data_IF_738452185322
#
_entry.id   IF_738452185322
#
_cell.length_a   1.000
_cell.length_b   1.000
_cell.length_c   1.000
_cell.angle_alpha   90.00
_cell.angle_beta   90.00
_cell.angle_gamma   90.00
#
_symmetry.space_group_name_H-M   'P 1'
#
loop_
_entity.id
_entity.type
_entity.pdbx_description
1 polymer ?
#
# COMPACT_ATOMS: atom_id res chain seq x y z
N UNK A 1 42.80 40.46 -7.10
CA UNK A 1 41.57 40.06 -5.57
C UNK A 1 40.83 39.28 -5.99
N UNK A 2 40.28 37.83 -6.01
CA UNK A 2 38.97 37.18 -6.76
C UNK A 2 38.05 37.09 -5.31
N UNK A 3 36.80 37.54 -5.73
CA UNK A 3 35.70 37.05 -4.81
C UNK A 3 35.26 36.02 -5.65
N UNK A 4 34.96 35.13 -5.36
CA UNK A 4 34.05 33.97 -5.49
C UNK A 4 32.80 34.28 -4.53
N UNK A 5 31.16 34.55 -6.04
CA UNK A 5 30.12 34.63 -5.22
C UNK A 5 29.08 33.03 -5.25
N UNK A 6 29.60 32.05 -4.16
CA UNK A 6 28.50 31.04 -4.42
C UNK A 6 27.26 30.91 -4.31
N UNK A 7 26.49 30.70 -5.59
CA UNK A 7 25.22 30.25 -5.15
C UNK A 7 24.82 29.10 -4.41
N UNK A 8 24.39 29.05 -3.40
CA UNK A 8 23.62 27.79 -2.51
C UNK A 8 22.41 27.95 -3.21
N UNK A 9 21.77 27.06 -3.97
CA UNK A 9 20.50 26.56 -4.18
C UNK A 9 19.88 25.80 -3.25
N UNK A 10 19.25 26.25 -2.53
CA UNK A 10 17.94 25.64 -1.38
C UNK A 10 17.39 24.23 -2.37
N UNK A 11 17.96 23.06 -2.36
CA UNK A 11 17.16 22.00 -2.65
C UNK A 11 16.15 21.58 -2.07
N UNK A 12 14.79 21.93 -1.97
CA UNK A 12 13.73 21.30 -0.95
C UNK A 12 13.59 19.79 -0.94
N UNK A 13 14.29 19.39 0.50
CA UNK A 13 13.87 17.94 0.38
C UNK A 13 12.09 17.48 0.88
N UNK A 14 12.05 16.66 -0.21
CA UNK A 14 10.87 15.49 0.22
C UNK A 14 11.06 14.88 1.12
N UNK A 15 10.13 14.99 2.04
CA UNK A 15 9.91 13.74 2.80
C UNK A 15 9.77 14.26 4.32
N UNK A 16 8.86 14.07 4.66
CA UNK A 16 8.34 14.54 6.61
C UNK A 16 8.45 12.87 6.72
N UNK A 17 9.46 12.45 7.52
CA UNK A 17 9.49 10.96 7.83
C UNK A 17 8.50 11.01 9.54
N UNK A 18 7.75 10.11 8.73
CA UNK A 18 6.56 9.64 10.62
C UNK A 18 7.57 9.02 11.27
N UNK A 19 8.08 9.76 12.02
CA UNK A 19 8.13 9.29 13.26
C UNK A 19 7.63 8.07 14.02
N UNK A 20 8.87 7.01 13.70
CA UNK A 20 7.91 6.16 14.87
C UNK A 20 6.99 6.32 16.07
N UNK A 21 6.05 5.39 16.28
CA UNK A 21 5.56 5.94 17.35
C UNK A 21 6.08 5.35 18.78
N UNK A 22 6.86 4.73 18.37
CA UNK A 22 7.96 3.63 19.50
C UNK A 22 10.00 4.53 19.70
N UNK A 23 10.20 5.03 18.37
CA UNK A 23 11.15 5.77 18.50
C UNK A 23 10.78 7.09 19.36
N UNK A 24 9.52 7.63 19.36
CA UNK A 24 9.35 8.77 20.19
C UNK A 24 9.44 8.57 21.44
N UNK A 25 8.16 7.37 22.30
CA UNK A 25 8.41 6.76 23.56
C UNK A 25 9.68 6.97 24.01
N UNK A 26 10.96 5.77 23.34
CA UNK A 26 11.78 5.77 23.82
C UNK A 26 13.17 6.91 24.03
N UNK A 27 13.44 7.83 22.83
CA UNK A 27 13.52 9.02 23.42
C UNK A 27 13.44 9.73 24.73
N UNK A 28 12.14 10.01 24.68
CA UNK A 28 11.36 10.37 25.73
C UNK A 28 11.38 10.12 27.20
N UNK A 29 12.39 8.55 27.71
CA UNK A 29 12.37 7.65 28.33
C UNK A 29 13.68 8.16 28.43
N UNK A 30 14.74 7.89 27.72
CA UNK A 30 16.26 8.74 27.90
C UNK A 30 16.25 9.77 27.42
N UNK A 31 16.14 10.91 26.90
CA UNK A 31 16.48 12.13 26.72
C UNK A 31 16.58 13.28 28.31
N UNK A 32 15.35 12.80 28.98
CA UNK A 32 15.52 13.57 30.02
C UNK A 32 15.58 13.43 31.47
N UNK A 33 16.89 12.35 31.86
CA UNK A 33 16.63 12.15 32.93
C UNK A 33 16.59 13.20 34.10
N UNK A 34 15.70 12.72 35.35
CA UNK A 34 15.47 13.79 36.40
C UNK A 34 14.80 12.77 37.62
N UNK A 35 16.01 11.83 37.80
CA UNK A 35 16.20 10.96 38.94
C UNK A 35 15.96 11.99 40.53
N UNK A 36 16.23 12.78 41.10
CA UNK A 36 15.88 13.70 41.91
C UNK A 36 14.94 14.05 41.90
N UNK A 37 13.54 13.94 40.65
CA UNK A 37 12.17 14.36 40.77
C UNK A 37 12.34 16.06 40.86
N UNK A 38 13.04 16.66 40.51
CA UNK A 38 13.29 18.33 40.81
C UNK A 38 12.44 18.55 39.92
N UNK A 39 11.52 19.53 40.59
CA UNK A 39 10.40 20.50 39.77
C UNK A 39 8.78 19.32 39.16
N UNK A 40 9.60 17.96 39.38
CA UNK A 40 8.05 17.52 39.25
C UNK A 40 7.00 17.71 39.41
N UNK A 41 5.41 17.74 38.66
CA UNK A 41 4.42 17.18 39.29
C UNK A 41 3.92 16.13 40.49
N UNK A 42 3.02 16.47 41.18
CA UNK A 42 2.36 15.43 41.85
C UNK A 42 2.18 13.88 41.60
N UNK A 43 1.71 12.90 41.85
CA UNK A 43 1.66 11.94 41.33
C UNK A 43 -0.02 11.87 40.65
N UNK A 44 -0.71 12.58 41.77
CA UNK A 44 -2.06 12.89 41.58
C UNK A 44 -2.42 13.52 40.35
N UNK A 45 -1.92 14.37 40.03
CA UNK A 45 -2.13 15.52 38.86
C UNK A 45 -1.38 14.57 37.58
N UNK A 46 -0.43 13.96 37.81
CA UNK A 46 0.35 13.20 36.34
C UNK A 46 -0.83 12.01 36.16
N UNK A 47 -1.44 11.14 37.39
CA UNK A 47 -2.61 10.29 37.40
C UNK A 47 -3.64 11.37 36.61
N UNK A 48 -4.45 12.49 36.73
CA UNK A 48 -5.61 13.02 36.71
C UNK A 48 -5.14 13.82 34.97
N UNK A 49 -3.76 13.71 34.94
CA UNK A 49 -3.10 13.83 33.31
C UNK A 49 -3.87 12.60 32.21
N UNK A 50 -3.29 11.91 32.90
CA UNK A 50 -3.58 9.93 32.02
C UNK A 50 -4.40 9.64 31.90
N UNK A 51 -5.44 10.32 32.59
CA UNK A 51 -7.17 10.10 33.06
C UNK A 51 -7.77 11.16 31.58
N UNK A 52 -7.36 11.99 31.35
CA UNK A 52 -7.90 13.34 30.46
C UNK A 52 -8.62 14.01 31.09
N UNK A 53 -8.48 14.17 32.85
CA UNK A 53 -9.26 14.85 33.20
C UNK A 53 -8.66 16.16 33.61
N UNK A 54 -7.53 16.70 32.83
CA UNK A 54 -6.90 18.19 33.15
C UNK A 54 -6.63 18.82 31.84
N UNK A 55 -6.91 20.28 32.03
CA UNK A 55 -7.44 20.94 30.75
C UNK A 55 -5.81 20.69 29.73
N UNK A 56 -6.16 21.46 28.28
CA UNK A 56 -5.19 21.47 27.24
C UNK A 56 -3.70 22.28 27.90
N UNK A 57 -3.90 23.62 28.91
CA UNK A 57 -2.91 24.48 28.92
C UNK A 57 -2.19 23.98 30.36
N UNK A 58 -2.58 23.04 31.01
CA UNK A 58 -1.84 22.68 32.47
C UNK A 58 -0.46 22.54 32.20
N UNK A 59 0.35 23.02 32.94
CA UNK A 59 1.76 22.79 32.82
C UNK A 59 2.15 21.38 32.61
N UNK A 60 1.55 20.65 33.82
CA UNK A 60 2.01 19.49 33.87
C UNK A 60 1.98 18.42 32.13
N UNK A 61 1.27 18.84 31.36
CA UNK A 61 1.85 18.43 30.15
C UNK A 61 2.72 18.22 29.14
N UNK A 62 3.52 19.71 29.58
CA UNK A 62 4.52 20.36 28.94
C UNK A 62 5.90 19.92 29.92
N UNK A 63 5.82 19.17 31.14
CA UNK A 63 6.87 18.47 31.74
C UNK A 63 6.83 17.11 31.64
N UNK A 64 5.66 16.41 31.47
CA UNK A 64 5.38 14.76 30.76
C UNK A 64 6.70 14.82 29.80
N UNK A 65 6.24 16.06 28.57
CA UNK A 65 7.58 15.85 27.53
C UNK A 65 8.92 16.16 28.08
N UNK A 66 9.02 16.69 28.60
CA UNK A 66 10.51 16.97 29.10
C UNK A 66 11.25 16.16 30.46
N UNK A 67 10.50 15.02 30.90
CA UNK A 67 10.81 14.72 31.94
C UNK A 67 10.83 12.94 31.91
N UNK A 68 11.67 12.58 31.74
CA UNK A 68 12.00 11.12 31.23
C UNK A 68 10.57 10.33 32.53
N UNK A 69 11.31 10.81 34.14
CA UNK A 69 10.30 9.55 34.94
C UNK A 69 8.94 9.92 35.00
N UNK A 70 8.57 11.11 34.51
CA UNK A 70 7.07 11.80 34.69
C UNK A 70 6.61 11.62 33.52
N UNK A 71 7.31 10.78 32.50
CA UNK A 71 7.14 10.15 30.87
C UNK A 71 6.30 8.89 31.70
N UNK A 72 7.47 8.64 31.91
CA UNK A 72 7.40 6.53 32.03
C UNK A 72 6.13 6.59 33.27
N UNK A 73 5.74 7.37 34.31
CA UNK A 73 4.40 7.14 35.62
C UNK A 73 3.07 7.77 34.58
N UNK A 74 3.26 8.41 33.73
CA UNK A 74 2.45 9.00 32.38
C UNK A 74 1.71 7.98 32.47
N UNK A 75 2.58 7.21 31.23
CA UNK A 75 2.38 5.60 30.79
C UNK A 75 2.23 5.20 31.30
N UNK A 76 1.99 4.58 32.31
CA UNK A 76 1.58 3.65 33.41
C UNK A 76 0.49 3.78 33.73
N UNK A 77 -0.28 5.05 34.24
CA UNK A 77 -1.21 5.55 34.55
C UNK A 77 -2.20 5.53 33.46
N UNK A 78 -1.69 5.77 32.18
CA UNK A 78 -2.54 5.99 31.15
C UNK A 78 -3.32 4.92 30.62
N UNK A 79 -1.62 3.35 30.89
CA UNK A 79 -2.48 1.83 30.40
C UNK A 79 -3.52 1.57 31.32
N UNK A 80 -3.12 2.21 32.40
CA UNK A 80 -4.00 1.23 33.94
C UNK A 80 -5.15 1.84 33.33
N UNK A 81 -5.81 3.46 33.10
CA UNK A 81 -6.84 3.37 32.81
C UNK A 81 -7.39 3.24 31.79
N UNK A 82 -6.63 3.15 30.62
CA UNK A 82 -7.22 2.54 29.19
C UNK A 82 -7.62 1.55 29.54
N UNK A 83 -6.77 0.25 30.27
CA UNK A 83 -7.53 -1.66 30.75
C UNK A 83 -8.53 -1.33 31.84
N UNK A 84 -8.82 -0.51 32.95
CA UNK A 84 -9.76 -0.41 33.64
C UNK A 84 -10.88 0.24 32.60
N UNK A 85 -10.54 0.66 31.85
CA UNK A 85 -11.79 1.84 30.54
C UNK A 85 -12.70 0.53 29.35
N UNK A 86 -11.22 -0.07 29.06
CA UNK A 86 -11.87 -1.21 28.73
C UNK A 86 -12.75 -2.40 28.84
N UNK A 87 -12.16 -2.71 30.28
CA UNK A 87 -13.72 -3.89 31.49
C UNK A 87 -14.86 -2.89 31.28
N UNK A 88 -14.99 -1.88 31.20
CA UNK A 88 -16.19 -1.06 31.73
C UNK A 88 -16.82 -0.84 30.26
N UNK A 89 -16.07 -0.83 29.07
CA UNK A 89 -16.82 -0.66 27.97
C UNK A 89 -17.77 -1.50 27.29
N UNK A 90 -17.19 -2.73 27.10
CA UNK A 90 -18.23 -4.08 27.21
C UNK A 90 -19.13 -4.48 27.68
N UNK A 91 -19.56 -3.61 29.29
CA UNK A 91 -20.82 -3.54 30.15
C UNK A 91 -21.49 -2.42 30.23
N UNK A 92 -20.67 -1.33 29.78
CA UNK A 92 -21.94 -0.08 29.93
C UNK A 92 -22.26 0.92 28.78
N UNK A 93 -23.01 -0.14 27.89
CA UNK A 93 -23.62 0.49 26.73
C UNK A 93 -25.19 0.77 27.10
N UNK A 94 -25.21 1.03 28.72
CA UNK A 94 -26.44 1.36 29.64
C UNK A 94 -26.98 2.56 29.81
N UNK A 95 -25.91 3.57 29.32
CA UNK A 95 -25.91 4.86 29.81
C UNK A 95 -26.43 5.73 28.69
N UNK A 96 -27.33 4.94 27.96
CA UNK A 96 -28.30 6.08 26.85
C UNK A 96 -29.11 6.44 28.12
N UNK A 97 -29.47 7.71 28.16
CA UNK A 97 -30.44 8.32 29.01
C UNK A 97 -31.73 7.94 27.83
N UNK A 98 -33.14 7.23 28.46
CA UNK A 98 -33.84 7.12 27.38
C UNK A 98 -34.71 8.11 27.21
N UNK A 99 -35.15 9.27 26.82
CA UNK A 99 -36.02 10.13 27.26
C UNK A 99 -37.50 9.21 26.10
N UNK A 100 -38.25 9.33 27.09
CA UNK A 100 -39.39 8.24 26.92
C UNK A 100 -40.55 8.28 25.79
N UNK A 101 -40.06 8.89 24.69
CA UNK A 101 -41.09 9.43 23.66
C UNK A 101 -40.68 8.44 22.21
N UNK A 102 -40.28 7.47 22.47
CA UNK A 102 -40.17 6.45 21.13
C UNK A 102 -40.61 5.07 21.16
N UNK A 103 -41.70 5.24 20.86
CA UNK A 103 -42.06 3.42 20.51
C UNK A 103 -42.72 3.18 19.50
N UNK A 104 -41.90 4.19 18.54
CA UNK A 104 -41.88 3.48 16.82
C UNK A 104 -40.43 3.53 16.22
N UNK A 105 -39.11 3.30 17.48
CA UNK A 105 -37.66 3.22 16.79
C UNK A 105 -37.45 1.85 16.47
N UNK A 106 -37.97 0.79 17.17
CA UNK A 106 -37.30 -0.78 16.68
C UNK A 106 -37.57 -1.14 15.76
N UNK A 107 -39.19 -0.66 14.92
CA UNK A 107 -39.30 -0.59 13.26
C UNK A 107 -38.68 0.08 12.41
N UNK A 108 -38.37 1.24 12.73
CA UNK A 108 -37.75 1.79 11.56
C UNK A 108 -36.31 1.18 11.51
N UNK A 109 -35.88 0.85 12.85
CA UNK A 109 -34.31 0.27 12.53
C UNK A 109 -33.91 -0.74 11.55
N UNK A 110 -35.08 -1.73 11.98
CA UNK A 110 -35.40 -3.33 11.72
C UNK A 110 -35.78 -2.84 9.95
N UNK A 111 -36.90 -2.05 9.57
CA UNK A 111 -36.92 -1.66 8.15
C UNK A 111 -35.81 -1.02 7.58
N UNK A 112 -34.91 -0.31 8.19
CA UNK A 112 -33.38 0.39 7.63
C UNK A 112 -32.50 -0.85 7.55
N UNK A 113 -32.24 -1.53 8.28
CA UNK A 113 -31.61 -2.61 8.57
C UNK A 113 -31.55 -3.73 7.13
N UNK A 114 -32.97 -4.14 7.05
CA UNK A 114 -33.46 -4.99 5.89
C UNK A 114 -33.47 -4.24 4.83
N UNK A 115 -33.95 -3.10 4.29
CA UNK A 115 -33.34 -2.19 3.35
C UNK A 115 -31.82 -1.59 3.07
N UNK A 116 -31.16 -1.87 3.97
CA UNK A 116 -29.70 -1.83 3.67
C UNK A 116 -28.90 -3.55 3.14
N UNK A 117 -29.16 -4.42 4.06
CA UNK A 117 -28.88 -5.80 3.99
C UNK A 117 -29.34 -6.23 3.07
N UNK A 118 -30.94 -6.41 2.65
CA UNK A 118 -31.36 -6.68 1.50
C UNK A 118 -31.17 -6.35 0.23
N UNK A 119 -31.39 -4.75 -0.33
CA UNK A 119 -31.23 -3.99 -1.08
C UNK A 119 -29.44 -3.81 -1.40
N UNK A 120 -28.50 -3.90 -0.63
CA UNK A 120 -27.09 -4.29 -0.60
C UNK A 120 -26.98 -5.68 -1.09
N UNK A 121 -27.99 -6.71 -0.34
CA UNK A 121 -27.43 -8.38 -1.11
C UNK A 121 -27.91 -8.54 -2.82
N UNK A 122 -29.54 -7.68 -3.13
CA UNK A 122 -30.23 -7.61 -3.76
C UNK A 122 -29.27 -7.22 -4.77
N UNK A 123 -28.50 -6.06 -4.81
CA UNK A 123 -27.71 -5.21 -5.44
C UNK A 123 -26.62 -5.79 -5.93
N UNK A 124 -25.86 -6.80 -4.90
CA UNK A 124 -24.30 -7.21 -4.82
C UNK A 124 -24.77 -8.83 -5.53
N UNK A 125 -26.02 -9.49 -5.25
CA UNK A 125 -26.26 -10.38 -6.32
C UNK A 125 -26.46 -9.60 -7.51
N UNK A 126 -27.23 -8.35 -7.89
CA UNK A 126 -27.47 -8.03 -9.37
C UNK A 126 -25.69 -7.25 -9.80
N UNK A 127 -25.05 -7.19 -9.33
CA UNK A 127 -23.54 -6.74 -9.42
C UNK A 127 -22.77 -8.37 -10.02
N UNK A 128 -23.01 -8.78 -9.14
CA UNK A 128 -22.25 -10.25 -9.60
C UNK A 128 -22.99 -11.15 -11.06
N UNK A 129 -24.26 -10.86 -11.05
CA UNK A 129 -25.17 -11.62 -11.75
C UNK A 129 -25.39 -10.27 -12.54
N UNK A 130 -25.05 -8.82 -13.01
CA UNK A 130 -24.99 -8.63 -14.48
C UNK A 130 -24.31 -9.27 -14.88
N UNK A 131 -24.78 -9.44 -16.08
CA UNK A 131 -24.37 -9.92 -17.19
C UNK A 131 -23.51 -9.00 -17.59
N UNK A 132 -22.04 -8.47 -16.99
CA UNK A 132 -21.30 -7.79 -17.71
C UNK A 132 -21.52 -8.23 -19.01
N UNK A 133 -22.20 -7.50 -19.82
CA UNK A 133 -22.66 -7.34 -21.32
C UNK A 133 -21.16 -8.07 -21.65
N UNK A 134 -20.51 -8.93 -21.74
CA UNK A 134 -19.76 -9.62 -22.63
C UNK A 134 -19.89 -8.70 -24.25
N UNK A 135 -19.25 -8.04 -24.57
CA UNK A 135 -19.26 -7.17 -25.82
C UNK A 135 -19.75 -9.23 -26.54
N UNK A 136 -20.64 -9.45 -27.59
CA UNK A 136 -19.85 -10.16 -28.07
C UNK A 136 -18.76 -10.03 -29.29
N UNK A 137 -17.71 -9.24 -28.22
CA UNK A 137 -16.33 -9.40 -29.29
C UNK A 137 -16.63 -10.99 -29.98
N UNK A 138 -16.62 -10.64 -31.35
CA UNK A 138 -16.24 -11.88 -32.20
C UNK A 138 -15.21 -12.73 -31.34
N UNK A 139 -15.65 -13.86 -31.35
CA UNK A 139 -14.85 -14.62 -30.90
C UNK A 139 -13.53 -14.77 -31.87
N UNK A 140 -12.54 -14.17 -31.53
CA UNK A 140 -11.04 -14.01 -31.72
C UNK A 140 -10.77 -14.62 -30.90
N UNK A 141 -10.26 -15.72 -31.15
CA UNK A 141 -9.93 -16.59 -30.75
C UNK A 141 -8.29 -15.88 -30.10
N UNK A 142 -8.15 -16.31 -28.77
CA UNK A 142 -6.90 -15.39 -28.01
C UNK A 142 -5.56 -16.01 -28.91
N UNK A 143 -5.15 -14.95 -29.45
CA UNK A 143 -3.44 -15.43 -30.07
C UNK A 143 -2.50 -16.14 -29.03
N UNK A 144 -2.03 -16.81 -29.30
CA UNK A 144 -1.49 -17.81 -28.63
C UNK A 144 0.05 -16.90 -29.32
N UNK A 145 1.25 -16.52 -28.52
CA UNK A 145 1.99 -15.65 -28.25
C UNK A 145 3.23 -16.34 -27.72
N UNK A 146 4.30 -17.28 -28.20
CA UNK A 146 5.64 -17.47 -27.39
C UNK A 146 6.68 -16.07 -27.73
N UNK A 147 7.50 -15.79 -26.23
CA UNK A 147 8.70 -14.45 -25.93
C UNK A 147 8.89 -15.35 -25.70
N UNK A 148 10.88 -15.83 -26.31
CA UNK A 148 12.10 -15.94 -25.78
C UNK A 148 12.94 -14.91 -24.93
N UNK A 149 12.56 -14.46 -23.63
CA UNK A 149 13.74 -13.45 -23.14
C UNK A 149 14.77 -13.95 -22.32
N UNK A 150 15.18 -15.54 -22.39
CA UNK A 150 16.19 -16.02 -22.12
C UNK A 150 17.48 -15.63 -22.66
N UNK A 151 17.70 -15.17 -23.75
CA UNK A 151 18.98 -14.05 -24.02
C UNK A 151 19.02 -12.63 -23.77
N UNK A 152 17.56 -12.31 -23.93
CA UNK A 152 17.95 -11.10 -22.87
C UNK A 152 18.73 -10.26 -22.03
N UNK A 153 19.81 -10.58 -22.95
CA UNK A 153 20.99 -9.83 -21.46
C UNK A 153 21.11 -8.61 -20.78
N UNK A 154 21.16 -7.95 -19.83
CA UNK A 154 21.42 -7.22 -19.19
C UNK A 154 22.31 -6.47 -19.34
N UNK A 155 21.89 -5.39 -19.88
CA UNK A 155 23.16 -4.38 -20.31
C UNK A 155 23.07 -3.21 -19.01
N UNK A 156 23.99 -3.18 -18.73
CA UNK A 156 24.37 -2.45 -17.11
C UNK A 156 25.30 -0.95 -17.44
N UNK A 157 25.16 -0.02 -17.46
CA UNK A 157 25.57 1.35 -17.84
C UNK A 157 24.67 2.32 -18.94
N UNK A 158 25.14 3.48 -18.89
CA UNK A 158 24.74 4.36 -19.62
C UNK A 158 25.25 4.26 -21.52
N UNK A 159 24.50 3.68 -22.46
CA UNK A 159 24.42 3.95 -23.83
C UNK A 159 25.65 3.03 -24.10
N UNK A 160 25.49 1.85 -24.92
CA UNK A 160 25.75 1.90 -26.07
C UNK A 160 24.64 1.31 -27.23
N UNK A 161 24.47 1.29 -27.70
CA UNK A 161 23.34 0.61 -29.33
C UNK A 161 24.66 -0.43 -29.76
N UNK A 162 23.81 -1.53 -29.52
CA UNK A 162 23.96 -2.53 -30.59
C UNK A 162 23.75 -4.22 -30.13
N UNK A 163 22.42 -4.48 -29.82
CA UNK A 163 22.08 -5.66 -30.02
C UNK A 163 20.72 -5.42 -30.20
N UNK A 164 20.22 -5.41 -31.53
CA UNK A 164 18.40 -5.50 -31.60
C UNK A 164 18.01 -6.95 -30.70
N UNK A 165 17.42 -6.04 -29.86
CA UNK A 165 16.63 -7.31 -28.68
C UNK A 165 15.66 -7.38 -29.93
N UNK A 166 15.25 -8.73 -30.37
CA UNK A 166 13.80 -8.85 -30.91
C UNK A 166 12.73 -8.17 -30.82
N UNK A 167 12.41 -7.08 -31.34
CA UNK A 167 11.08 -6.19 -31.19
C UNK A 167 9.69 -6.72 -31.34
N UNK A 168 9.78 -7.38 -29.73
CA UNK A 168 8.50 -8.60 -29.60
C UNK A 168 7.60 -7.99 -29.81
N UNK A 169 6.53 -7.97 -30.98
CA UNK A 169 5.54 -7.74 -31.60
C UNK A 169 4.08 -8.05 -30.97
N UNK A 170 3.37 -7.57 -30.47
CA UNK A 170 1.96 -8.59 -29.92
C UNK A 170 1.12 -7.20 -30.59
N UNK A 171 -0.01 -8.08 -31.10
CA UNK A 171 -1.44 -8.04 -31.37
C UNK A 171 -2.45 -6.95 -30.60
N UNK A 172 -2.97 -5.67 -31.09
CA UNK A 172 -3.87 -5.45 -30.12
C UNK A 172 -4.80 -6.06 -29.66
N UNK A 173 -4.77 -6.98 -29.45
CA UNK A 173 -5.90 -7.94 -28.88
C UNK A 173 -5.86 -8.88 -27.80
N UNK A 174 -6.43 -9.79 -27.25
CA UNK A 174 -6.16 -10.89 -25.83
C UNK A 174 -5.28 -11.98 -26.25
N UNK A 175 -4.43 -11.83 -26.07
CA UNK A 175 -3.11 -12.95 -26.17
C UNK A 175 -2.99 -13.62 -24.83
N UNK A 176 -2.48 -14.45 -24.99
CA UNK A 176 -1.81 -16.08 -24.24
C UNK A 176 -0.35 -16.06 -24.57
N UNK A 177 0.13 -15.29 -23.57
CA UNK A 177 1.70 -14.68 -23.54
C UNK A 177 2.06 -15.91 -23.02
N UNK A 178 3.05 -16.80 -23.48
CA UNK A 178 4.08 -17.81 -22.56
C UNK A 178 5.39 -16.99 -23.12
N UNK A 179 6.15 -16.72 -21.93
CA UNK A 179 6.87 -16.37 -21.72
C UNK A 179 8.21 -17.27 -21.05
N UNK A 180 9.39 -17.13 -21.97
CA UNK A 180 10.82 -17.72 -20.99
C UNK A 180 11.23 -16.51 -20.54
N UNK A 181 11.40 -16.79 -19.30
CA UNK A 181 12.04 -15.36 -18.42
C UNK A 181 13.50 -15.34 -18.63
N UNK A 182 14.49 -14.30 -18.59
CA UNK A 182 15.99 -14.21 -18.55
C UNK A 182 16.46 -15.49 -17.42
N UNK A 183 17.86 -15.62 -18.31
CA UNK A 183 18.74 -16.82 -17.41
C UNK A 183 18.83 -15.91 -15.87
N UNK A 184 18.60 -16.99 -15.04
CA UNK A 184 18.94 -17.08 -13.17
C UNK A 184 17.55 -16.40 -13.18
N UNK A 185 16.37 -16.14 -13.69
CA UNK A 185 15.10 -16.08 -12.86
C UNK A 185 15.03 -17.22 -12.04
N UNK A 186 13.99 -17.12 -11.45
CA UNK A 186 14.08 -17.90 -9.74
C UNK A 186 11.98 -18.65 -10.46
N UNK A 187 11.56 -19.62 -9.49
CA UNK A 187 10.39 -19.78 -9.74
C UNK A 187 9.57 -18.96 -8.82
N UNK A 188 8.03 -19.01 -9.58
CA UNK A 188 7.23 -18.49 -8.13
C UNK A 188 6.47 -17.61 -9.20
N UNK A 189 5.70 -16.51 -8.28
CA UNK A 189 4.22 -15.90 -9.06
C UNK A 189 4.94 -14.68 -9.39
N UNK A 190 4.48 -13.96 -10.75
CA UNK A 190 5.18 -13.09 -11.42
C UNK A 190 3.76 -12.04 -11.71
N UNK A 191 4.19 -10.85 -11.70
CA UNK A 191 3.18 -9.77 -12.49
C UNK A 191 3.86 -8.91 -13.82
N UNK A 192 3.39 -9.47 -14.65
CA UNK A 192 3.81 -8.76 -15.78
C UNK A 192 2.92 -7.55 -16.52
N UNK A 193 3.66 -6.18 -16.81
CA UNK A 193 2.61 -5.58 -17.39
C UNK A 193 3.34 -4.73 -18.50
N UNK A 194 2.24 -4.14 -18.85
CA UNK A 194 2.41 -3.67 -20.38
C UNK A 194 2.30 -1.67 -20.48
N UNK A 195 3.84 -0.67 -20.17
CA UNK A 195 3.38 0.15 -20.16
C UNK A 195 4.18 1.07 -21.57
N UNK A 196 3.29 2.66 -21.47
CA UNK A 196 3.88 3.21 -22.68
C UNK A 196 5.33 3.85 -22.41
N UNK A 197 5.58 3.43 -20.69
CA UNK A 197 6.66 4.60 -20.20
C UNK A 197 8.07 3.10 -19.27
N UNK A 198 8.94 3.63 -19.80
CA UNK A 198 10.21 2.52 -19.16
C UNK A 198 9.93 2.82 -17.69
N UNK A 199 9.56 3.74 -16.91
CA UNK A 199 9.29 3.89 -15.35
C UNK A 199 8.14 2.95 -14.83
N UNK A 200 7.68 2.61 -15.75
CA UNK A 200 6.14 1.89 -15.60
C UNK A 200 5.02 2.49 -14.78
N UNK A 201 4.76 3.90 -15.31
CA UNK A 201 3.47 4.83 -14.42
C UNK A 201 2.34 4.75 -15.33
N UNK A 202 2.51 4.57 -16.42
CA UNK A 202 1.33 3.94 -17.60
C UNK A 202 1.40 2.89 -17.89
N UNK A 203 0.54 2.40 -16.87
CA UNK A 203 0.25 0.98 -17.54
C UNK A 203 -0.59 0.76 -18.04
N UNK A 204 -0.95 0.05 -19.31
CA UNK A 204 -1.89 0.04 -20.31
C UNK A 204 -2.65 -1.21 -20.48
N UNK A 205 -2.26 -2.27 -20.05
CA UNK A 205 -1.76 -3.84 -20.05
C UNK A 205 -1.42 -4.46 -18.48
N UNK A 206 -2.17 -5.43 -17.73
CA UNK A 206 -1.34 -6.04 -16.70
C UNK A 206 -1.77 -7.49 -16.62
N UNK A 207 -1.09 -8.46 -16.34
CA UNK A 207 -1.61 -10.11 -16.23
C UNK A 207 -0.39 -10.65 -14.93
N UNK A 208 -0.94 -11.67 -14.42
CA UNK A 208 -0.30 -12.73 -13.60
C UNK A 208 0.13 -14.13 -13.67
N UNK A 209 0.82 -15.02 -13.45
CA UNK A 209 1.36 -16.01 -13.42
C UNK A 209 1.91 -16.66 -12.80
N UNK A 210 2.03 -17.92 -12.53
CA UNK A 210 3.19 -18.61 -11.96
C UNK A 210 4.50 -18.82 -13.01
N UNK A 211 5.28 -18.85 -12.56
CA UNK A 211 7.15 -19.02 -13.38
C UNK A 211 7.11 -20.40 -12.75
N UNK A 212 7.20 -21.51 -13.57
CA UNK A 212 7.54 -22.72 -13.26
C UNK A 212 8.74 -23.13 -14.45
N UNK A 213 9.63 -23.91 -13.37
CA UNK A 213 11.01 -24.60 -14.11
C UNK A 213 10.93 -25.42 -15.28
N UNK A 214 10.70 -25.59 -16.88
CA UNK A 214 10.90 -25.99 -17.47
C UNK A 214 12.11 -27.50 -17.77
N UNK A 215 12.26 -28.22 -18.74
CA UNK A 215 12.85 -29.78 -19.21
C UNK A 215 14.02 -28.17 -19.37
N UNK A 216 15.22 -28.65 -19.22
CA UNK A 216 16.43 -27.73 -19.89
C UNK A 216 16.93 -26.47 -18.73
N UNK A 217 16.01 -26.32 -17.30
CA UNK A 217 16.53 -25.43 -16.84
C UNK A 217 16.01 -24.13 -16.98
N UNK A 218 15.44 -23.62 -17.95
CA UNK A 218 14.51 -22.51 -18.16
C UNK A 218 13.42 -22.50 -17.54
N UNK A 219 12.69 -21.01 -16.62
CA UNK A 219 11.66 -20.67 -16.38
C UNK A 219 11.21 -20.44 -17.09
N UNK A 220 9.60 -20.26 -17.12
CA UNK A 220 8.50 -20.33 -18.23
C UNK A 220 7.31 -19.54 -17.33
N UNK A 221 6.78 -18.82 -17.73
CA UNK A 221 5.35 -18.23 -17.36
C UNK A 221 4.39 -17.67 -18.42
N UNK A 222 3.37 -18.41 -17.98
CA UNK A 222 1.88 -18.23 -19.14
C UNK A 222 0.97 -17.06 -18.21
N UNK A 223 1.00 -16.10 -19.35
CA UNK A 223 -0.21 -14.93 -18.92
C UNK A 223 -1.02 -14.64 -19.68
N UNK A 224 -2.08 -13.99 -19.57
CA UNK A 224 -3.39 -13.50 -20.39
C UNK A 224 -3.13 -12.33 -20.49
N UNK A 225 -2.98 -11.63 -21.05
CA UNK A 225 -2.86 -9.99 -21.07
C UNK A 225 -3.70 -9.37 -22.61
N UNK A 226 -4.61 -8.58 -21.78
CA UNK A 226 -5.88 -8.16 -22.82
C UNK A 226 -4.71 -6.36 -23.60
N UNK A 227 -4.77 -6.54 -24.35
CA UNK A 227 -4.16 -5.64 -25.36
C UNK A 227 -5.08 -4.74 -26.30
N UNK A 228 -6.33 -5.14 -26.10
CA UNK A 228 -7.50 -4.48 -27.58
C UNK A 228 -7.91 -3.27 -27.18
N UNK A 229 -7.17 -2.76 -25.49
CA UNK A 229 -7.32 -1.01 -25.73
C UNK A 229 -6.43 -0.38 -26.11
N UNK A 230 -4.96 -1.02 -26.44
CA UNK A 230 -3.61 -0.48 -26.73
C UNK A 230 -3.73 0.13 -28.11
N UNK A 231 -3.18 1.17 -28.36
CA UNK A 231 -3.06 1.88 -29.75
C UNK A 231 -1.82 1.11 -29.95
N UNK A 232 -1.53 0.89 -31.81
CA UNK A 232 -0.28 0.46 -31.87
C UNK A 232 0.92 1.50 -31.39
N UNK A 233 1.98 1.22 -31.39
CA UNK A 233 3.30 2.08 -30.92
C UNK A 233 4.21 0.93 -30.27
N UNK A 234 4.94 1.93 -29.78
CA UNK A 234 6.01 1.43 -28.48
C UNK A 234 5.62 1.51 -27.69
N UNK A 235 5.99 0.37 -26.45
CA UNK A 235 5.79 0.01 -25.18
C UNK A 235 6.75 -0.52 -24.66
N UNK A 236 6.74 -0.91 -23.33
CA UNK A 236 7.77 -1.51 -22.31
C UNK A 236 6.58 -2.61 -22.00
N UNK A 237 7.90 -3.78 -22.08
CA UNK A 237 6.75 -5.23 -20.99
C UNK A 237 7.98 -5.02 -19.90
N UNK A 238 7.07 -5.18 -18.87
CA UNK A 238 8.06 -5.37 -16.95
C UNK A 238 7.71 -6.59 -16.70
N UNK A 239 8.29 -7.36 -16.52
CA UNK A 239 8.61 -8.24 -14.94
C UNK A 239 8.79 -7.94 -14.39
N UNK A 240 7.66 -8.43 -13.23
CA UNK A 240 7.74 -7.94 -11.75
C UNK A 240 7.70 -9.03 -10.78
N UNK A 241 8.21 -9.78 -9.93
CA UNK A 241 8.31 -10.96 -8.89
C UNK A 241 8.44 -10.02 -7.13
N UNK A 242 7.40 -10.08 -6.63
CA UNK A 242 7.28 -10.15 -5.21
C UNK A 242 7.47 -8.17 -5.11
N UNK A 243 7.91 -7.82 -4.21
CA UNK A 243 8.13 -6.64 -3.52
C UNK A 243 9.45 -5.66 -3.54
N UNK A 244 10.46 -6.88 -4.82
CA UNK A 244 11.53 -6.63 -4.74
C UNK A 244 12.31 -6.04 -6.05
N UNK A 245 13.10 -5.16 -5.96
CA UNK A 245 13.88 -3.98 -7.21
C UNK A 245 14.32 -5.16 -8.24
N UNK A 246 13.76 -6.59 -8.39
CA UNK A 246 13.81 -7.29 -9.68
C UNK A 246 12.85 -6.72 -10.90
N UNK A 247 12.28 -5.25 -11.31
CA UNK A 247 11.58 -5.08 -12.53
C UNK A 247 12.53 -5.43 -13.51
N UNK A 248 12.37 -6.06 -14.36
CA UNK A 248 13.27 -5.86 -15.79
C UNK A 248 12.39 -5.35 -16.77
N UNK A 249 12.64 -4.53 -17.85
CA UNK A 249 11.79 -3.53 -18.88
C UNK A 249 12.60 -4.30 -20.00
N UNK A 250 11.50 -4.87 -20.93
CA UNK A 250 11.84 -5.18 -22.34
C UNK A 250 10.84 -4.32 -23.37
N UNK A 251 11.73 -3.71 -24.71
CA UNK A 251 10.94 -2.99 -25.63
C UNK A 251 9.55 -3.68 -26.03
N UNK A 252 8.82 -3.70 -26.20
CA UNK A 252 7.77 -4.20 -26.98
C UNK A 252 7.31 -3.29 -27.95
N UNK A 253 6.42 -3.77 -28.86
CA UNK A 253 5.98 -3.32 -29.93
C UNK A 253 4.71 -3.88 -30.13
N UNK A 254 3.25 -2.72 -29.95
CA UNK A 254 1.87 -3.60 -30.32
C UNK A 254 1.54 -3.10 -31.83
N UNK A 255 0.81 -3.76 -32.37
CA UNK A 255 0.79 -3.53 -33.72
C UNK A 255 -0.72 -3.62 -33.71
#
# INVERSE_FOLDING_TARGET
MIRATAHHSFARRKGKPSLNPDLMKDFLLEAFPNPERKGCPDDKTIKALAEDKLPPGHPARLHVGSCSECYAEYRHFRQDWEEANVTTAFFDRSKVKPSRQFKAVPWAVAAALLLMFGGGYVAFRHYQSAPVARPQLASVEPVNVSVDLSESGTVRGPAVETTPLPETSLPSSVVNLALVLPRFSDTGHYIVNVSRDKSGAQIVASGSGNAVKEDGGKVSLKVTLDLRAAQPGAYFLATVRGTDNGTYYYPLKIN
#
